data_IF_817161088237
#
_entry.id   IF_817161088237
#
_cell.length_a   1.000
_cell.length_b   1.000
_cell.length_c   1.000
_cell.angle_alpha   90.00
_cell.angle_beta   90.00
_cell.angle_gamma   90.00
#
_symmetry.space_group_name_H-M   'P 1'
#
loop_
_entity.id
_entity.type
_entity.pdbx_description
1 polymer ?
#
# COMPACT_ATOMS: atom_id res chain seq x y z
N UNK A 1 -4.02 34.06 28.33
CA UNK A 1 -3.37 32.75 27.84
C UNK A 1 -3.98 31.52 27.93
N UNK A 2 -4.88 31.45 28.92
CA UNK A 2 -5.68 30.12 28.72
C UNK A 2 -7.07 30.08 27.92
N UNK A 3 -7.20 31.32 27.31
CA UNK A 3 -8.47 31.13 26.04
C UNK A 3 -7.90 31.27 24.72
N UNK A 4 -6.66 31.27 24.51
CA UNK A 4 -5.63 31.23 22.98
C UNK A 4 -5.58 29.93 23.45
N UNK A 5 -4.90 29.23 24.29
CA UNK A 5 -4.73 27.82 24.33
C UNK A 5 -6.28 27.28 23.95
N UNK A 6 -7.31 27.33 24.33
CA UNK A 6 -8.80 26.70 24.04
C UNK A 6 -9.15 26.95 22.93
N UNK A 7 -8.94 28.43 22.02
CA UNK A 7 -9.25 28.39 20.75
C UNK A 7 -8.53 27.49 19.52
N UNK A 8 -7.30 27.20 20.32
CA UNK A 8 -6.32 25.90 19.57
C UNK A 8 -6.72 24.67 19.71
N UNK A 9 -7.66 24.70 20.77
CA UNK A 9 -8.11 22.95 20.87
C UNK A 9 -9.23 22.85 20.34
N UNK A 10 -9.90 23.73 19.27
CA UNK A 10 -11.06 23.81 18.58
C UNK A 10 -11.28 24.62 17.25
N UNK A 11 -9.71 24.15 16.74
CA UNK A 11 -9.48 23.75 15.47
C UNK A 11 -9.76 22.34 14.88
N UNK A 12 -10.47 21.65 14.92
CA UNK A 12 -11.48 20.56 14.58
C UNK A 12 -10.79 21.03 13.33
N UNK A 13 -10.59 19.79 12.68
CA UNK A 13 -9.76 19.77 11.22
C UNK A 13 -10.94 19.65 10.65
N UNK A 14 -11.57 20.53 10.13
CA UNK A 14 -12.92 20.56 9.53
C UNK A 14 -13.00 19.96 7.92
N UNK A 15 -13.66 18.33 8.30
CA UNK A 15 -13.81 17.66 7.35
C UNK A 15 -13.71 18.29 5.46
N UNK A 16 -13.03 17.86 4.63
CA UNK A 16 -13.23 18.86 3.58
C UNK A 16 -14.82 18.24 2.54
N UNK A 17 -15.32 19.51 2.52
CA UNK A 17 -16.63 20.13 2.37
C UNK A 17 -16.42 18.77 0.46
N UNK A 18 -17.89 18.37 0.67
CA UNK A 18 -18.10 17.30 -0.42
C UNK A 18 -19.15 18.20 -1.21
N UNK A 19 -19.06 18.17 -2.39
CA UNK A 19 -20.02 18.20 -3.38
C UNK A 19 -20.57 17.42 -4.23
N UNK A 20 -22.12 17.06 -4.20
CA UNK A 20 -22.64 16.19 -5.34
C UNK A 20 -22.79 16.76 -6.87
N UNK A 21 -21.30 15.75 -7.70
CA UNK A 21 -21.84 15.94 -9.14
C UNK A 21 -21.86 15.06 -9.56
N UNK A 22 -23.03 15.05 -10.49
CA UNK A 22 -23.66 14.61 -11.34
C UNK A 22 -23.87 12.83 -10.77
N UNK A 23 -24.01 12.82 -9.27
CA UNK A 23 -24.45 11.51 -8.72
C UNK A 23 -23.09 11.24 -7.80
N UNK A 24 -22.23 11.59 -7.71
CA UNK A 24 -20.73 11.67 -7.64
C UNK A 24 -20.22 12.04 -6.53
N UNK A 25 -20.02 12.03 -5.54
CA UNK A 25 -19.40 12.57 -4.09
C UNK A 25 -18.18 13.63 -4.39
N UNK A 26 -17.41 14.87 -4.90
CA UNK A 26 -16.42 15.32 -4.93
C UNK A 26 -16.19 16.40 -4.20
N UNK A 27 -15.04 16.10 -3.62
CA UNK A 27 -14.07 16.53 -2.41
C UNK A 27 -13.69 18.20 -2.93
N UNK A 28 -14.23 19.42 -2.43
CA UNK A 28 -14.05 20.16 -2.84
C UNK A 28 -12.45 20.64 -2.66
N UNK A 29 -12.14 21.20 -1.58
CA UNK A 29 -10.67 21.73 -1.23
C UNK A 29 -9.81 20.58 -1.84
N UNK A 30 -9.60 19.04 -1.90
CA UNK A 30 -8.82 18.16 -2.72
C UNK A 30 -8.65 18.44 -3.90
N UNK A 31 -9.71 18.95 -4.83
CA UNK A 31 -10.25 18.95 -5.97
C UNK A 31 -9.84 19.96 -6.75
N UNK A 32 -9.56 21.24 -6.05
CA UNK A 32 -9.66 23.08 -6.44
C UNK A 32 -7.85 22.42 -6.14
N UNK A 33 -7.38 21.97 -5.14
CA UNK A 33 -5.80 21.93 -4.83
C UNK A 33 -4.94 21.27 -6.64
N UNK A 34 -5.68 20.39 -6.12
CA UNK A 34 -5.13 19.28 -7.81
C UNK A 34 -5.16 20.07 -8.84
N UNK A 35 -6.52 21.08 -9.54
CA UNK A 35 -6.37 22.15 -10.68
C UNK A 35 -5.16 22.84 -10.75
N UNK A 36 -4.66 23.49 -9.28
CA UNK A 36 -3.72 24.51 -9.48
C UNK A 36 -2.58 23.63 -9.07
N UNK A 37 -2.36 22.65 -8.95
CA UNK A 37 -1.34 21.76 -9.01
C UNK A 37 -0.86 21.43 -10.60
N UNK A 38 -1.81 20.88 -11.16
CA UNK A 38 -1.38 20.79 -12.26
C UNK A 38 -1.93 21.71 -13.59
N UNK A 39 -2.39 23.29 -13.27
CA UNK A 39 -2.09 24.70 -13.56
C UNK A 39 -0.56 24.94 -13.64
N UNK A 40 0.03 24.54 -12.85
CA UNK A 40 1.73 24.70 -12.24
C UNK A 40 2.40 23.99 -12.55
N UNK A 41 2.16 22.66 -12.80
CA UNK A 41 2.76 21.51 -14.05
C UNK A 41 2.85 21.77 -15.32
N UNK A 42 1.64 22.24 -15.54
CA UNK A 42 1.36 22.89 -17.34
C UNK A 42 2.45 24.09 -17.49
N UNK A 43 2.78 25.46 -16.43
CA UNK A 43 3.52 26.45 -16.52
C UNK A 43 4.58 25.73 -16.60
N UNK A 44 5.24 24.96 -15.75
CA UNK A 44 6.44 24.16 -15.45
C UNK A 44 7.03 23.89 -16.53
N UNK A 45 6.43 22.81 -17.44
CA UNK A 45 6.71 21.76 -17.89
C UNK A 45 6.56 22.46 -19.85
N UNK A 46 5.49 22.49 -19.65
CA UNK A 46 4.71 23.09 -21.11
C UNK A 46 5.60 24.35 -21.59
N UNK A 47 6.35 25.24 -21.09
CA UNK A 47 7.14 26.16 -21.40
C UNK A 47 8.54 25.62 -22.22
N UNK A 48 8.61 24.41 -21.87
CA UNK A 48 9.98 23.62 -22.46
C UNK A 48 9.47 23.22 -23.48
N UNK A 49 10.71 23.17 -24.36
CA UNK A 49 10.54 22.65 -26.21
C UNK A 49 10.72 21.36 -25.80
N UNK A 50 11.37 20.76 -24.82
CA UNK A 50 11.67 19.19 -24.68
C UNK A 50 11.56 19.34 -23.48
N UNK A 51 10.42 18.37 -22.69
CA UNK A 51 9.84 17.94 -21.56
C UNK A 51 10.48 17.28 -20.90
N UNK A 52 11.27 16.54 -21.80
CA UNK A 52 12.61 15.50 -20.95
C UNK A 52 13.44 16.04 -20.39
N UNK A 53 13.94 17.39 -20.58
CA UNK A 53 14.86 18.61 -19.56
C UNK A 53 13.89 18.73 -18.66
N UNK A 54 12.90 18.74 -18.38
CA UNK A 54 12.79 19.20 -16.86
C UNK A 54 13.35 18.96 -15.64
N UNK A 55 13.67 19.32 -15.42
CA UNK A 55 14.34 19.12 -13.80
C UNK A 55 13.96 19.40 -12.39
N UNK A 56 13.84 18.46 -11.46
CA UNK A 56 13.58 19.15 -9.76
C UNK A 56 14.97 19.44 -8.76
N UNK A 57 14.78 20.81 -8.63
CA UNK A 57 16.27 20.77 -7.61
C UNK A 57 15.62 21.70 -6.52
N UNK A 58 16.74 21.92 -5.38
CA UNK A 58 16.27 22.73 -4.04
C UNK A 58 15.27 21.66 -3.36
N UNK A 59 14.62 23.34 -2.85
CA UNK A 59 13.40 22.61 -1.77
C UNK A 59 12.26 22.50 -2.45
N UNK A 60 12.38 21.93 -4.04
CA UNK A 60 11.12 21.04 -4.77
C UNK A 60 10.94 19.66 -4.46
N UNK A 61 11.93 19.15 -4.23
CA UNK A 61 12.20 17.94 -3.75
C UNK A 61 11.76 17.23 -2.47
N UNK A 62 10.78 16.66 -2.53
CA UNK A 62 9.81 15.81 -1.15
C UNK A 62 10.77 14.94 -0.58
N UNK A 63 10.50 14.14 0.69
CA UNK A 63 11.29 13.27 1.04
C UNK A 63 11.27 12.42 0.33
N UNK A 64 12.66 11.52 -0.21
CA UNK A 64 12.85 10.31 -0.62
C UNK A 64 11.71 9.20 -0.03
N UNK A 65 11.06 8.18 -0.56
CA UNK A 65 10.09 7.67 -0.12
C UNK A 65 11.08 6.56 0.21
N UNK A 66 10.60 5.14 0.81
CA UNK A 66 11.65 4.54 1.39
C UNK A 66 12.29 3.07 0.38
N UNK A 67 11.24 2.60 -0.51
CA UNK A 67 11.43 2.02 -1.48
C UNK A 67 12.19 2.22 -2.71
N UNK A 68 12.57 4.03 -2.78
CA UNK A 68 13.61 4.83 -3.26
C UNK A 68 14.98 3.84 -3.55
N UNK A 69 15.80 3.45 -2.84
CA UNK A 69 16.80 3.15 -2.10
C UNK A 69 16.80 1.86 -3.25
N UNK A 70 15.78 0.67 -3.08
CA UNK A 70 16.20 -0.22 -3.47
C UNK A 70 15.79 -0.41 -5.04
N UNK A 71 15.47 0.32 -5.83
CA UNK A 71 15.63 0.60 -7.29
C UNK A 71 16.22 2.25 -7.50
N UNK A 72 17.18 2.42 -7.22
CA UNK A 72 17.69 4.03 -7.24
C UNK A 72 17.16 4.79 -8.02
N UNK A 73 15.91 5.19 -7.29
CA UNK A 73 15.00 5.91 -7.39
C UNK A 73 15.90 7.33 -7.23
N UNK A 74 15.70 8.38 -8.14
CA UNK A 74 16.91 9.53 -8.28
C UNK A 74 15.77 10.83 -8.43
N UNK A 75 16.12 12.70 -8.22
CA UNK A 75 15.61 13.59 -8.57
C UNK A 75 15.34 13.51 -10.18
N UNK A 76 15.95 12.97 -10.69
CA UNK A 76 15.69 12.78 -12.38
C UNK A 76 14.40 12.03 -12.59
N UNK A 77 14.12 10.83 -11.58
CA UNK A 77 12.87 10.04 -11.88
C UNK A 77 11.87 10.68 -11.14
N UNK A 78 11.95 11.73 -10.33
CA UNK A 78 10.81 12.60 -9.45
C UNK A 78 10.40 13.31 -10.48
N UNK A 79 11.04 13.97 -11.54
CA UNK A 79 11.31 15.22 -13.01
C UNK A 79 10.21 14.44 -13.39
N UNK A 80 10.70 13.14 -13.96
CA UNK A 80 10.26 12.20 -15.25
C UNK A 80 8.31 11.80 -14.45
N UNK A 81 8.39 11.40 -13.36
CA UNK A 81 6.79 11.65 -12.97
C UNK A 81 6.34 13.10 -13.15
N UNK A 82 6.72 13.66 -13.16
CA UNK A 82 6.09 15.51 -13.04
C UNK A 82 5.72 15.40 -14.56
N UNK A 83 6.78 15.44 -15.58
CA UNK A 83 6.59 15.27 -16.82
C UNK A 83 5.79 13.85 -17.48
N UNK A 84 5.39 13.38 -17.04
CA UNK A 84 4.25 11.92 -16.87
C UNK A 84 2.92 12.37 -16.75
N UNK A 85 2.94 12.93 -15.35
CA UNK A 85 1.48 13.32 -15.47
C UNK A 85 1.02 15.10 -16.30
N UNK A 86 2.37 15.41 -16.50
CA UNK A 86 2.08 16.54 -17.80
C UNK A 86 1.19 16.15 -19.33
N UNK A 87 1.93 15.20 -19.48
CA UNK A 87 2.04 14.41 -21.39
C UNK A 87 0.89 13.49 -20.86
N UNK A 88 0.49 12.56 -19.81
CA UNK A 88 -0.88 11.34 -19.97
C UNK A 88 -1.83 11.90 -18.87
N UNK A 89 -1.35 12.75 -17.90
CA UNK A 89 -2.44 13.68 -17.15
C UNK A 89 -2.33 12.67 -15.79
N UNK A 90 -2.72 13.17 -14.94
CA UNK A 90 -2.84 12.68 -13.48
C UNK A 90 -4.10 11.51 -13.57
N UNK A 91 -3.54 10.54 -12.96
CA UNK A 91 -4.45 9.17 -12.63
C UNK A 91 -4.24 8.15 -14.01
N UNK A 92 -3.66 8.73 -14.75
CA UNK A 92 -3.18 7.96 -15.92
C UNK A 92 -1.89 6.81 -16.06
N UNK A 93 -1.61 6.38 -14.95
CA UNK A 93 -0.63 5.23 -14.53
C UNK A 93 0.12 4.23 -15.23
N UNK A 94 -1.44 3.82 -16.09
CA UNK A 94 -1.30 2.27 -17.07
C UNK A 94 -0.36 3.21 -18.20
N UNK A 95 -0.81 4.59 -18.46
CA UNK A 95 -0.09 4.81 -19.86
C UNK A 95 1.38 5.27 -19.48
N UNK A 96 1.38 5.77 -18.42
CA UNK A 96 3.00 6.29 -17.84
C UNK A 96 3.62 4.92 -17.41
N UNK A 97 3.48 3.71 -17.78
CA UNK A 97 3.81 2.66 -17.60
C UNK A 97 4.63 2.06 -18.51
N UNK A 98 4.02 2.71 -19.54
CA UNK A 98 4.11 1.76 -20.98
C UNK A 98 4.73 3.03 -21.60
N UNK A 99 5.45 4.31 -21.17
CA UNK A 99 5.72 5.43 -21.70
C UNK A 99 7.42 5.11 -21.71
N UNK A 100 8.05 4.55 -22.54
CA UNK A 100 9.81 4.53 -22.49
C UNK A 100 10.27 5.48 -22.25
N UNK A 101 9.89 6.65 -22.97
CA UNK A 101 10.63 8.41 -22.63
C UNK A 101 11.02 8.65 -21.50
N UNK A 102 10.02 8.15 -20.44
CA UNK A 102 10.00 8.25 -18.88
C UNK A 102 10.86 7.70 -18.41
N UNK A 103 11.18 6.40 -18.29
CA UNK A 103 12.55 5.63 -17.60
C UNK A 103 12.21 5.27 -16.51
N UNK A 104 10.97 5.23 -16.14
CA UNK A 104 10.86 4.88 -14.98
C UNK A 104 9.69 3.13 -14.49
N UNK A 105 9.21 2.95 -15.63
CA UNK A 105 8.14 1.62 -15.58
C UNK A 105 9.35 0.45 -14.87
N UNK A 106 10.43 -0.21 -15.22
CA UNK A 106 11.04 -0.91 -14.44
C UNK A 106 11.43 -0.73 -12.70
N UNK A 107 11.70 0.58 -12.82
CA UNK A 107 11.86 0.63 -11.16
C UNK A 107 10.74 1.25 -10.35
N UNK A 108 9.27 1.59 -10.94
CA UNK A 108 8.37 1.25 -10.51
C UNK A 108 7.96 0.02 -10.17
N UNK A 109 8.04 -1.11 -11.28
CA UNK A 109 7.25 -2.28 -10.97
C UNK A 109 8.58 -3.00 -10.09
N UNK A 110 9.77 -2.94 -10.08
CA UNK A 110 10.48 -3.18 -9.15
C UNK A 110 10.49 -2.56 -7.48
N UNK A 111 9.86 -1.42 -7.54
CA UNK A 111 9.75 -0.97 -6.44
C UNK A 111 8.99 -1.55 -5.33
N UNK A 112 7.96 -2.27 -5.66
CA UNK A 112 6.59 -2.80 -5.35
C UNK A 112 6.96 -4.10 -4.19
N UNK A 113 7.27 -4.53 -3.12
CA UNK A 113 7.34 -5.50 -2.45
C UNK A 113 6.09 -6.99 -2.90
N UNK A 114 6.43 -8.03 -3.43
CA UNK A 114 5.64 -8.98 -3.71
C UNK A 114 5.06 -9.10 -2.13
N UNK A 115 3.56 -9.41 -2.30
CA UNK A 115 2.64 -9.89 -1.19
C UNK A 115 2.07 -8.71 -0.10
N UNK A 116 3.01 -7.13 -0.70
CA UNK A 116 2.33 -5.88 0.01
C UNK A 116 0.84 -5.76 -0.74
N UNK A 117 0.32 -4.56 0.18
CA UNK A 117 -0.70 -4.16 -0.77
C UNK A 117 -0.40 -2.59 -1.60
N UNK A 118 0.75 -2.41 -1.29
CA UNK A 118 1.28 -0.95 -2.11
C UNK A 118 1.79 -2.16 -3.36
N UNK A 119 1.06 -1.57 -4.26
CA UNK A 119 1.15 -2.25 -5.97
C UNK A 119 2.52 -0.73 -6.38
N UNK A 120 2.49 -1.60 -7.61
CA UNK A 120 3.68 -0.22 -8.41
C UNK A 120 2.64 1.19 -8.90
N UNK A 121 1.74 1.06 -9.23
CA UNK A 121 0.57 2.21 -9.60
C UNK A 121 0.15 3.07 -7.97
N UNK A 122 0.48 2.36 -6.80
CA UNK A 122 0.01 3.14 -5.95
C UNK A 122 1.06 3.67 -5.26
N UNK A 123 2.35 3.43 -5.70
CA UNK A 123 3.69 4.01 -5.77
C UNK A 123 3.70 5.33 -6.72
N UNK A 124 3.60 5.31 -7.77
CA UNK A 124 3.12 6.22 -8.58
C UNK A 124 2.49 7.22 -8.06
N UNK A 125 1.15 7.16 -7.85
CA UNK A 125 0.32 8.12 -6.90
C UNK A 125 0.43 8.91 -6.03
N UNK A 126 1.13 7.59 -4.53
CA UNK A 126 1.75 8.49 -4.10
C UNK A 126 2.91 9.70 -4.28
N UNK A 127 3.85 9.12 -5.08
CA UNK A 127 4.93 9.78 -5.23
C UNK A 127 4.42 10.81 -5.97
N UNK A 128 3.42 11.06 -6.95
CA UNK A 128 3.28 12.19 -8.10
C UNK A 128 2.12 13.21 -6.79
N UNK A 129 1.18 12.66 -5.85
CA UNK A 129 0.45 13.62 -5.33
C UNK A 129 1.33 14.37 -4.12
N UNK A 130 3.07 13.64 -3.60
CA UNK A 130 3.43 14.45 -2.58
C UNK A 130 4.16 15.36 -3.51
N UNK A 131 4.86 15.10 -5.10
CA UNK A 131 5.30 16.21 -5.65
C UNK A 131 4.74 17.45 -5.78
N UNK A 132 3.70 17.14 -6.51
CA UNK A 132 2.43 17.98 -6.43
C UNK A 132 2.18 19.20 -5.96
N UNK A 133 1.87 18.57 -4.86
CA UNK A 133 2.22 19.15 -3.26
C UNK A 133 3.06 20.24 -2.93
N UNK A 134 4.32 19.58 -3.21
CA UNK A 134 5.49 19.77 -2.64
C UNK A 134 5.88 21.19 -3.76
N UNK A 135 5.15 20.88 -5.18
CA UNK A 135 5.57 22.67 -6.15
C UNK A 135 4.46 23.36 -5.77
N UNK A 136 3.63 23.29 -5.37
CA UNK A 136 2.57 24.17 -5.05
C UNK A 136 3.17 24.77 -3.57
N UNK A 137 3.49 24.29 -2.24
CA UNK A 137 3.97 24.94 -1.57
C UNK A 137 4.75 25.76 -1.91
N UNK A 138 6.07 25.21 -2.37
CA UNK A 138 6.83 26.02 -2.63
C UNK A 138 6.97 26.98 -3.48
N UNK A 139 6.10 27.22 -4.76
CA UNK A 139 5.69 28.38 -5.33
C UNK A 139 4.76 29.45 -4.57
N UNK A 140 3.88 29.00 -3.71
CA UNK A 140 2.97 29.75 -2.85
C UNK A 140 3.92 30.44 -1.84
N UNK A 141 5.20 30.15 -1.81
CA UNK A 141 5.81 30.87 -0.49
C UNK A 141 5.39 30.18 0.99
N UNK A 142 4.70 28.87 0.95
CA UNK A 142 4.29 28.13 1.80
C UNK A 142 5.23 27.40 2.85
N UNK A 143 5.97 27.18 3.97
CA UNK A 143 6.77 26.84 4.67
C UNK A 143 6.22 25.46 4.64
N UNK A 144 7.07 24.56 4.43
CA UNK A 144 6.55 22.81 5.00
C UNK A 144 6.44 23.26 6.27
N UNK A 145 4.88 22.76 6.44
CA UNK A 145 4.63 22.57 7.97
C UNK A 145 3.08 23.93 8.03
N UNK A 146 2.99 24.21 7.28
CA UNK A 146 1.73 25.60 7.29
C UNK A 146 0.18 24.98 6.64
N UNK A 147 0.31 24.35 6.01
CA UNK A 147 -0.88 23.88 5.11
C UNK A 147 -1.33 22.15 5.50
N UNK A 148 -2.77 22.30 5.96
CA UNK A 148 -3.51 21.62 6.32
C UNK A 148 -3.16 19.85 7.14
N UNK A 149 -3.72 19.21 8.01
CA UNK A 149 -3.16 18.10 8.51
C UNK A 149 -4.25 17.34 7.52
N UNK A 150 -3.37 16.08 7.01
CA UNK A 150 -3.92 15.06 6.70
C UNK A 150 -2.44 13.66 6.94
N UNK A 151 -2.14 13.59 7.93
CA UNK A 151 -1.05 12.22 8.37
C UNK A 151 -1.69 11.76 10.13
N UNK A 152 -2.94 11.21 9.71
CA UNK A 152 -3.58 10.06 10.24
C UNK A 152 -2.18 9.49 11.16
N UNK A 153 -1.87 8.96 12.59
CA UNK A 153 -1.18 7.56 13.19
C UNK A 153 0.20 7.87 13.24
N UNK A 154 0.76 8.92 13.92
CA UNK A 154 1.73 8.57 15.14
C UNK A 154 1.59 7.56 15.75
N UNK A 155 2.70 6.65 15.30
CA UNK A 155 3.14 5.40 16.65
C UNK A 155 4.80 6.05 16.95
N UNK A 156 4.36 6.16 18.16
CA UNK A 156 5.14 6.66 19.36
C UNK A 156 6.75 5.97 19.25
N UNK A 157 7.86 6.54 19.04
CA UNK A 157 8.64 6.42 19.47
C UNK A 157 9.08 6.43 21.16
N UNK A 158 9.59 4.83 21.31
CA UNK A 158 10.44 5.16 22.92
C UNK A 158 11.67 4.45 22.91
N UNK A 159 12.94 5.30 23.32
CA UNK A 159 14.08 5.06 23.57
C UNK A 159 14.69 4.38 24.46
N UNK A 160 15.96 3.58 23.31
CA UNK A 160 17.15 3.70 24.22
C UNK A 160 18.47 2.24 23.29
N UNK A 161 19.58 2.99 23.66
CA UNK A 161 20.56 1.72 23.44
C UNK A 161 21.47 1.33 21.94
N UNK A 162 22.87 2.43 22.10
CA UNK A 162 24.04 2.16 21.44
C UNK A 162 24.75 1.51 21.86
N UNK A 163 24.64 -0.02 20.78
CA UNK A 163 26.15 -0.50 21.14
C UNK A 163 26.51 -0.96 19.38
N UNK A 164 27.57 -0.55 18.83
CA UNK A 164 28.14 -0.76 17.73
C UNK A 164 29.23 -2.47 18.13
N UNK A 165 28.46 -3.29 16.88
CA UNK A 165 29.29 -4.23 16.94
C UNK A 165 29.78 -5.12 16.00
N UNK A 166 30.51 -5.11 15.08
CA UNK A 166 30.69 -5.86 13.39
C UNK A 166 30.59 -7.29 13.70
N UNK A 167 29.99 -7.88 12.70
CA UNK A 167 30.08 -9.29 12.73
C UNK A 167 29.42 -9.09 10.60
N UNK A 168 30.54 -9.85 10.96
CA UNK A 168 30.47 -10.80 9.20
C UNK A 168 29.52 -11.54 8.56
N UNK A 169 29.03 -11.22 7.37
CA UNK A 169 28.48 -12.20 6.16
C UNK A 169 27.82 -13.44 6.82
N UNK A 170 26.36 -13.78 6.33
CA UNK A 170 26.10 -14.92 5.42
C UNK A 170 24.83 -14.61 4.60
N UNK A 171 24.60 -14.95 3.69
CA UNK A 171 23.14 -14.73 2.73
C UNK A 171 22.30 -15.59 3.17
N UNK A 172 20.76 -15.56 3.24
CA UNK A 172 20.15 -16.61 3.66
C UNK A 172 19.47 -16.67 2.04
N UNK A 173 18.99 -18.17 1.44
CA UNK A 173 18.88 -18.14 0.35
C UNK A 173 16.82 -17.66 0.62
N UNK A 174 16.30 -17.73 -0.30
CA UNK A 174 14.71 -16.87 -0.69
C UNK A 174 14.04 -17.61 0.09
N UNK A 175 13.85 -17.32 1.44
CA UNK A 175 12.37 -18.12 2.34
C UNK A 175 11.16 -17.54 1.84
N UNK A 176 10.76 -18.23 0.43
CA UNK A 176 9.51 -17.77 -0.08
C UNK A 176 7.98 -17.56 0.94
N UNK A 177 7.72 -16.37 0.67
CA UNK A 177 6.86 -15.88 1.44
C UNK A 177 5.36 -16.74 1.75
N UNK A 178 4.98 -16.11 2.77
CA UNK A 178 3.57 -16.99 2.93
C UNK A 178 1.80 -16.78 2.23
N UNK A 179 2.05 -16.13 1.02
CA UNK A 179 1.70 -15.55 0.03
C UNK A 179 1.73 -16.41 -1.02
N UNK A 180 3.42 -16.49 -1.13
CA UNK A 180 3.70 -17.90 -2.36
C UNK A 180 3.21 -19.06 -1.67
N UNK A 181 3.49 -19.52 -0.25
CA UNK A 181 3.35 -20.95 0.06
C UNK A 181 1.81 -21.16 -0.23
N UNK A 182 0.51 -20.03 0.20
CA UNK A 182 -0.57 -20.20 -0.17
C UNK A 182 -1.36 -20.05 -1.36
N UNK A 183 -0.79 -19.75 -2.60
CA UNK A 183 -0.95 -19.38 -3.91
C UNK A 183 -2.29 -20.46 -4.45
N UNK A 184 -1.89 -21.71 -4.26
CA UNK A 184 -2.17 -23.17 -4.71
C UNK A 184 -3.47 -23.27 -3.81
N UNK A 185 -3.70 -22.70 -2.66
CA UNK A 185 -4.56 -22.69 -1.51
C UNK A 185 -5.73 -21.36 -1.95
N UNK A 186 -5.60 -20.54 -2.56
CA UNK A 186 -6.34 -18.90 -3.13
C UNK A 186 -7.98 -19.55 -3.55
N UNK A 187 -7.26 -20.48 -4.63
CA UNK A 187 -8.89 -20.41 -4.79
C UNK A 187 -9.55 -21.37 -4.17
N UNK A 188 -9.53 -22.29 -3.03
CA UNK A 188 -9.93 -23.16 -2.03
C UNK A 188 -10.68 -22.31 -0.80
N UNK A 189 -9.49 -20.84 -0.48
CA UNK A 189 -9.94 -20.04 0.19
C UNK A 189 -11.39 -19.28 0.03
N UNK A 190 -11.35 -18.97 -1.15
CA UNK A 190 -11.94 -18.30 -1.95
C UNK A 190 -13.92 -19.30 -1.87
N UNK A 191 -14.04 -20.30 -1.78
CA UNK A 191 -14.49 -21.08 -1.90
C UNK A 191 -15.54 -21.12 -0.40
N UNK A 192 -14.36 -21.53 0.28
CA UNK A 192 -15.14 -21.37 1.72
C UNK A 192 -15.54 -19.83 1.80
N UNK A 193 -15.16 -19.33 1.68
CA UNK A 193 -15.94 -17.32 1.75
C UNK A 193 -17.04 -17.75 0.87
N UNK A 194 -17.05 -17.76 -0.21
CA UNK A 194 -18.64 -18.00 -0.80
C UNK A 194 -19.52 -18.90 -0.07
N UNK A 195 -19.12 -20.10 0.08
CA UNK A 195 -20.01 -20.38 1.10
C UNK A 195 -20.65 -19.91 2.57
N UNK A 196 -19.68 -19.60 3.04
CA UNK A 196 -20.24 -18.15 4.19
C UNK A 196 -21.31 -17.75 3.65
N UNK A 197 -20.83 -16.63 2.68
CA UNK A 197 -21.80 -15.58 1.99
C UNK A 197 -23.02 -16.30 1.66
N UNK A 198 -22.99 -17.57 1.54
CA UNK A 198 -24.57 -18.02 0.91
C UNK A 198 -25.10 -19.29 1.79
N UNK A 199 -24.49 -19.07 3.30
CA UNK A 199 -25.29 -19.88 3.98
C UNK A 199 -26.91 -20.12 4.55
N UNK A 200 -27.31 -19.19 4.14
CA UNK A 200 -28.78 -18.84 4.24
C UNK A 200 -29.77 -19.61 3.01
N UNK A 201 -28.85 -20.41 1.96
CA UNK A 201 -29.45 -21.24 0.67
C UNK A 201 -29.39 -22.16 0.16
N UNK A 202 -28.28 -23.03 1.05
CA UNK A 202 -27.81 -24.16 1.18
C UNK A 202 -27.99 -25.12 2.34
N UNK A 203 -28.74 -26.47 2.04
CA UNK A 203 -28.33 -26.85 3.02
C UNK A 203 -26.87 -27.28 4.14
N UNK A 204 -27.66 -27.22 5.65
CA UNK A 204 -26.42 -27.23 6.46
C UNK A 204 -25.92 -28.11 6.50
N UNK A 205 -26.19 -29.37 6.33
CA UNK A 205 -25.61 -30.84 6.43
C UNK A 205 -24.40 -30.31 5.67
N UNK A 206 -25.01 -30.23 3.71
CA UNK A 206 -24.04 -30.28 2.84
C UNK A 206 -23.07 -28.80 3.30
N UNK A 207 -23.53 -27.76 3.41
CA UNK A 207 -22.40 -26.67 4.08
C UNK A 207 -21.56 -26.82 4.82
N UNK A 208 -21.49 -27.99 6.18
CA UNK A 208 -20.45 -28.81 6.79
C UNK A 208 -19.74 -29.43 6.14
N UNK A 209 -20.15 -30.63 5.43
CA UNK A 209 -19.06 -31.35 4.68
C UNK A 209 -18.39 -30.91 3.15
N UNK A 210 -18.79 -29.50 2.80
CA UNK A 210 -17.98 -28.88 1.66
C UNK A 210 -16.84 -27.56 2.51
N UNK A 211 -17.36 -27.50 3.68
CA UNK A 211 -16.53 -26.52 4.76
C UNK A 211 -15.44 -27.76 5.58
N UNK A 212 -15.32 -28.85 5.50
CA UNK A 212 -14.94 -30.20 5.87
C UNK A 212 -13.70 -30.22 4.97
N UNK A 213 -14.27 -30.08 3.77
CA UNK A 213 -13.62 -31.05 2.90
C UNK A 213 -12.29 -29.56 2.36
N UNK A 214 -12.68 -28.34 2.15
CA UNK A 214 -12.23 -27.99 1.97
C UNK A 214 -11.26 -26.97 2.84
N UNK A 215 -11.60 -27.06 4.44
CA UNK A 215 -10.62 -26.72 5.22
C UNK A 215 -9.58 -27.87 5.89
N UNK A 216 -9.98 -29.33 5.36
CA UNK A 216 -8.70 -29.83 5.35
C UNK A 216 -7.78 -30.00 4.05
N UNK A 217 -8.57 -29.76 3.03
CA UNK A 217 -7.24 -29.31 2.04
C UNK A 217 -6.53 -28.15 2.42
N UNK A 218 -6.53 -27.36 2.89
CA UNK A 218 -6.21 -26.23 4.03
C UNK A 218 -5.00 -26.62 4.55
N UNK A 219 -5.52 -27.17 5.27
CA UNK A 219 -5.07 -27.65 6.57
C UNK A 219 -3.35 -28.28 6.21
N UNK A 220 -4.06 -29.58 5.46
CA UNK A 220 -3.18 -30.47 5.23
C UNK A 220 -1.95 -29.75 4.28
N UNK A 221 -2.22 -28.84 3.40
CA UNK A 221 -1.22 -28.15 2.54
C UNK A 221 -0.55 -27.47 3.74
N UNK A 222 -0.91 -26.53 4.42
CA UNK A 222 -0.05 -25.78 5.63
C UNK A 222 0.77 -26.82 6.01
N UNK A 223 0.46 -27.83 6.61
CA UNK A 223 1.30 -28.95 7.58
C UNK A 223 2.24 -29.38 6.64
N UNK A 224 1.97 -29.77 5.57
CA UNK A 224 2.87 -30.22 4.20
C UNK A 224 3.93 -29.57 3.97
N UNK A 225 3.77 -28.17 3.85
CA UNK A 225 4.52 -27.33 3.94
C UNK A 225 5.42 -26.86 4.81
N UNK A 226 4.59 -26.90 6.32
CA UNK A 226 5.46 -26.65 7.78
C UNK A 226 6.78 -27.06 7.44
N UNK A 227 6.00 -28.73 7.15
CA UNK A 227 6.90 -29.96 7.81
C UNK A 227 7.80 -30.33 6.51
N UNK A 228 7.81 -29.86 5.25
CA UNK A 228 8.74 -30.00 4.09
C UNK A 228 9.95 -28.63 4.57
N UNK A 229 9.55 -27.41 4.71
CA UNK A 229 10.11 -26.61 4.48
C UNK A 229 10.92 -26.34 6.38
N UNK A 230 10.36 -27.15 7.38
CA UNK A 230 10.99 -26.93 8.37
C UNK A 230 10.61 -25.51 8.84
N UNK A 231 9.41 -25.42 8.67
CA UNK A 231 8.41 -23.88 9.63
C UNK A 231 8.57 -23.90 11.11
N UNK A 232 9.04 -23.00 11.79
CA UNK A 232 8.78 -22.67 13.12
C UNK A 232 7.43 -22.02 13.54
N UNK A 233 6.67 -22.96 14.19
CA UNK A 233 5.73 -22.37 15.07
C UNK A 233 5.21 -21.10 14.45
N UNK A 234 6.05 -20.22 14.85
CA UNK A 234 5.66 -18.53 14.50
C UNK A 234 5.62 -18.29 12.64
N UNK A 235 6.26 -19.52 12.01
CA UNK A 235 5.62 -19.13 10.71
C UNK A 235 4.50 -19.79 10.32
N UNK A 236 4.63 -21.50 10.97
CA UNK A 236 3.71 -22.07 10.59
C UNK A 236 2.17 -20.93 10.97
N UNK A 237 1.99 -20.28 12.27
CA UNK A 237 0.96 -19.13 12.54
C UNK A 237 0.52 -18.47 11.72
N UNK A 238 1.84 -17.87 10.82
CA UNK A 238 1.41 -17.01 9.69
C UNK A 238 0.84 -17.77 8.72
N UNK A 239 0.72 -18.59 8.01
CA UNK A 239 0.07 -19.37 7.27
C UNK A 239 -1.56 -19.78 7.65
N UNK A 240 -1.84 -20.26 8.74
CA UNK A 240 -2.96 -19.91 9.30
C UNK A 240 -3.75 -18.33 9.95
N UNK A 241 -3.04 -17.88 9.93
CA UNK A 241 -3.77 -16.19 10.05
C UNK A 241 -3.57 -15.97 9.03
N UNK A 242 -2.88 -15.91 7.25
CA UNK A 242 -3.41 -15.57 6.42
C UNK A 242 -4.71 -16.58 5.61
N UNK A 243 -4.97 -17.83 5.75
CA UNK A 243 -5.64 -18.82 5.76
C UNK A 243 -7.17 -18.10 6.61
N UNK A 244 -7.09 -17.90 7.82
CA UNK A 244 -8.28 -17.45 8.55
C UNK A 244 -8.87 -16.46 7.78
N UNK A 245 -8.05 -15.25 7.71
CA UNK A 245 -8.51 -14.11 6.97
C UNK A 245 -9.18 -14.23 5.85
N UNK A 246 -8.09 -14.48 4.72
CA UNK A 246 -8.70 -14.97 3.38
C UNK A 246 -10.33 -15.53 3.01
N UNK A 247 -10.15 -16.69 3.92
CA UNK A 247 -11.35 -17.54 3.91
C UNK A 247 -12.76 -16.66 4.81
N UNK A 248 -11.88 -16.04 5.37
CA UNK A 248 -12.94 -15.04 6.70
C UNK A 248 -13.88 -16.00 7.60
N UNK A 249 -13.40 -16.82 7.44
CA UNK A 249 -13.55 -18.49 8.63
C UNK A 249 -13.69 -17.74 9.93
N UNK A 250 -12.29 -16.93 10.35
CA UNK A 250 -11.86 -16.70 11.93
C UNK A 250 -11.14 -15.32 11.33
N UNK A 251 -11.26 -14.93 12.76
CA UNK A 251 -10.05 -13.55 12.63
C UNK A 251 -8.72 -14.09 13.18
N UNK A 252 -8.68 -14.88 13.70
CA UNK A 252 -7.63 -15.52 14.10
C UNK A 252 -7.21 -16.86 13.53
N UNK A 253 -6.13 -17.04 12.93
CA UNK A 253 -5.28 -18.25 12.45
C UNK A 253 -5.47 -19.59 13.73
N UNK A 254 -5.09 -19.42 14.90
CA UNK A 254 -4.96 -20.62 15.58
C UNK A 254 -6.74 -21.45 16.03
N UNK A 255 -7.71 -19.91 16.01
CA UNK A 255 -9.09 -20.83 16.28
C UNK A 255 -9.17 -21.59 14.60
N UNK A 256 -8.68 -21.01 13.34
CA UNK A 256 -9.21 -21.62 12.29
C UNK A 256 -7.91 -23.13 12.44
N UNK A 257 -6.89 -23.17 12.91
CA UNK A 257 -6.10 -24.48 13.12
C UNK A 257 -6.42 -25.70 13.86
N UNK A 258 -7.23 -24.77 15.37
CA UNK A 258 -8.12 -25.77 16.39
C UNK A 258 -9.69 -26.40 15.72
N UNK A 259 -10.16 -25.45 14.59
CA UNK A 259 -11.39 -26.09 13.89
C UNK A 259 -10.63 -27.15 13.23
N UNK A 260 -10.04 -27.18 12.37
CA UNK A 260 -9.30 -28.31 11.29
C UNK A 260 -8.76 -29.62 12.04
N UNK A 261 -7.79 -29.38 13.55
CA UNK A 261 -7.51 -30.46 14.54
C UNK A 261 -8.90 -31.31 14.76
N UNK A 262 -10.00 -30.66 15.11
CA UNK A 262 -10.88 -30.97 15.53
C UNK A 262 -12.01 -31.92 14.16
N UNK A 263 -11.72 -31.37 12.67
CA UNK A 263 -12.77 -31.78 11.99
C UNK A 263 -11.26 -33.03 10.85
N UNK A 264 -10.59 -33.16 11.55
CA UNK A 264 -9.26 -33.91 10.73
C UNK A 264 -9.24 -35.38 11.99
N UNK A 265 -9.64 -34.85 12.93
CA UNK A 265 -9.71 -36.72 13.65
C UNK A 265 -8.35 -36.59 14.73
N UNK A 266 -7.83 -35.75 14.73
CA UNK A 266 -6.21 -35.39 15.49
C UNK A 266 -6.42 -34.76 17.22
#
# INVERSE_FOLDING_TARGET
HRVAEEARLTEEKKKDPTLGFFGSAVKVKSTKNLLEELKLVHEMVGVLDDPAKFRLGGGMLPRSPVWARKVAWSPKDDAMVVVGVFKHGFGSWDKMMVDESLGIAEKIDNSAEPGTKQTPESHLYYRATVLLRRLREVTSGTRPGSGSGAAGSRKRARPSGSSQQVRVRVKPEPKATVSEIMLEMKPTLLKIKKLQQDKEKMDKKKMLEMMKEFLASVGNHIESVAKAKGFTSEREEKLWNYAAKKSNLHKDGSKMKAIFKRLSGV
#
